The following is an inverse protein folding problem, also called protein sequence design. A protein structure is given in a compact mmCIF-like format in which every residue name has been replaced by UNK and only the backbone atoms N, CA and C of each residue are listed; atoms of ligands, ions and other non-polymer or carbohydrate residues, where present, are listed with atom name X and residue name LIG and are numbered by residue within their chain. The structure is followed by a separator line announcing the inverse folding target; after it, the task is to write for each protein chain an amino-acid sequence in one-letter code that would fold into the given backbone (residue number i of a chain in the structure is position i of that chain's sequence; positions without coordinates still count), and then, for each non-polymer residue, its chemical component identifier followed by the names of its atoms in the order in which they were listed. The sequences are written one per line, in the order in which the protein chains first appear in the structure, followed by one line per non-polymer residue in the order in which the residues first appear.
data_IF_688182581106
#
_entry.id   IF_688182581106
#
_cell.length_a   1.000
_cell.length_b   1.000
_cell.length_c   1.000
_cell.angle_alpha   90.00
_cell.angle_beta   90.00
_cell.angle_gamma   90.00
#
_symmetry.space_group_name_H-M   'P 1'
#
loop_
_entity.id
_entity.type
_entity.pdbx_description
1 polymer ?
#
# COMPACT_ATOMS: atom_id res chain seq x y z
N UNK A 1 -32.37 2.87 8.13
CA UNK A 1 -32.39 2.11 6.92
C UNK A 1 -33.31 3.43 5.52
N UNK A 2 -33.60 4.24 5.69
CA UNK A 2 -34.17 5.25 4.58
C UNK A 2 -32.60 6.44 4.23
N UNK A 3 -31.85 6.77 5.26
CA UNK A 3 -30.29 7.39 5.26
C UNK A 3 -29.30 6.79 4.18
N UNK A 4 -29.31 5.79 3.99
CA UNK A 4 -28.09 4.23 3.74
C UNK A 4 -28.46 5.04 2.46
N UNK A 5 -29.69 4.18 2.40
CA UNK A 5 -30.12 4.49 0.22
C UNK A 5 -29.72 5.81 -0.39
N UNK A 6 -29.94 6.56 0.55
CA UNK A 6 -30.01 8.32 -0.15
C UNK A 6 -28.45 8.38 -0.40
N UNK A 7 -27.29 8.00 0.05
CA UNK A 7 -25.96 8.10 0.01
C UNK A 7 -25.00 7.40 -1.42
N UNK A 8 -25.84 6.39 -1.56
CA UNK A 8 -25.32 5.50 -2.87
C UNK A 8 -26.25 6.08 -3.86
N UNK A 9 -27.35 7.21 -3.84
CA UNK A 9 -27.53 7.53 -4.65
C UNK A 9 -27.16 8.85 -5.14
N UNK A 10 -26.26 9.58 -4.53
CA UNK A 10 -26.28 10.96 -4.11
C UNK A 10 -24.46 11.10 -5.38
N UNK A 11 -24.12 9.84 -4.57
CA UNK A 11 -22.81 9.43 -5.58
C UNK A 11 -22.31 9.35 -6.79
N UNK A 12 -23.79 8.28 -6.98
CA UNK A 12 -23.71 7.65 -8.62
C UNK A 12 -24.38 8.98 -9.32
N UNK A 13 -24.88 9.84 -8.67
CA UNK A 13 -25.15 11.66 -9.16
C UNK A 13 -24.15 12.38 -9.29
N UNK A 14 -23.24 12.53 -8.42
CA UNK A 14 -22.08 13.30 -8.72
C UNK A 14 -21.32 12.33 -9.74
N UNK A 15 -20.84 11.46 -10.01
CA UNK A 15 -20.32 10.19 -10.94
C UNK A 15 -20.68 10.47 -12.20
N UNK A 16 -21.75 11.27 -12.70
CA UNK A 16 -22.87 11.43 -13.85
C UNK A 16 -22.80 12.89 -14.15
N UNK A 17 -22.44 13.63 -12.79
CA UNK A 17 -22.11 14.84 -13.27
C UNK A 17 -20.81 15.41 -13.36
N UNK A 18 -19.83 14.51 -13.20
CA UNK A 18 -17.97 14.73 -13.91
C UNK A 18 -18.17 14.14 -15.24
N UNK A 19 -18.82 13.24 -15.47
CA UNK A 19 -19.20 12.55 -16.70
C UNK A 19 -19.67 13.92 -17.82
N UNK A 20 -20.69 14.81 -17.35
CA UNK A 20 -21.24 15.76 -17.96
C UNK A 20 -20.31 16.63 -18.29
N UNK A 21 -19.27 17.46 -17.24
CA UNK A 21 -18.35 18.66 -16.99
C UNK A 21 -17.22 17.88 -18.28
N UNK A 22 -17.03 17.13 -19.01
CA UNK A 22 -15.90 16.95 -19.81
C UNK A 22 -16.37 17.75 -21.42
N UNK A 23 -15.63 18.69 -21.07
CA UNK A 23 -15.38 19.67 -22.33
C UNK A 23 -14.85 18.87 -23.57
N UNK A 24 -15.40 19.12 -24.68
CA UNK A 24 -15.00 18.08 -26.00
C UNK A 24 -13.59 18.52 -26.08
N UNK A 25 -12.76 18.15 -25.70
CA UNK A 25 -11.00 18.80 -26.41
C UNK A 25 -11.04 18.31 -27.57
N UNK A 26 -11.69 18.28 -28.78
CA UNK A 26 -11.74 18.16 -30.10
C UNK A 26 -10.38 18.61 -30.77
N UNK A 27 -9.15 17.30 -30.33
CA UNK A 27 -8.08 17.83 -31.34
C UNK A 27 -8.31 16.25 -32.48
N UNK A 28 -8.58 17.00 -33.50
CA UNK A 28 -8.93 16.06 -34.55
C UNK A 28 -7.43 15.96 -35.21
N UNK A 29 -6.85 15.37 -34.36
CA UNK A 29 -4.94 14.98 -34.90
C UNK A 29 -4.94 13.68 -36.45
N UNK A 30 -4.11 13.75 -37.35
CA UNK A 30 -4.23 12.93 -38.23
C UNK A 30 -3.55 12.17 -37.40
N UNK A 31 -3.93 10.35 -37.99
CA UNK A 31 -3.51 9.37 -36.97
C UNK A 31 -3.34 9.05 -35.82
N UNK A 32 -4.63 8.82 -35.09
CA UNK A 32 -4.69 8.61 -33.59
C UNK A 32 -5.03 6.79 -33.52
N UNK A 33 -4.01 6.12 -32.99
CA UNK A 33 -4.23 4.79 -33.05
C UNK A 33 -4.97 4.16 -31.95
N UNK A 34 -5.98 3.41 -32.44
CA UNK A 34 -6.60 2.31 -31.03
C UNK A 34 -6.01 1.58 -30.64
N UNK A 35 -4.56 1.31 -31.27
CA UNK A 35 -4.25 -0.04 -30.53
C UNK A 35 -4.01 -0.01 -29.41
N UNK A 36 -4.84 -0.83 -28.47
CA UNK A 36 -4.22 -1.76 -27.25
C UNK A 36 -5.71 -1.04 -25.99
N UNK A 37 -5.74 0.49 -26.68
CA UNK A 37 -6.71 0.87 -25.88
C UNK A 37 -8.21 0.65 -25.62
N UNK A 38 -9.00 -0.09 -26.50
CA UNK A 38 -10.21 -1.05 -26.44
C UNK A 38 -10.11 -2.05 -25.69
N UNK A 39 -8.71 -2.71 -25.72
CA UNK A 39 -8.30 -3.92 -25.01
C UNK A 39 -8.18 -3.60 -23.59
N UNK A 40 -7.30 -2.45 -23.48
CA UNK A 40 -6.85 -2.11 -21.45
C UNK A 40 -8.45 -1.37 -21.21
N UNK A 41 -9.06 -0.62 -21.79
CA UNK A 41 -9.94 -0.12 -21.05
C UNK A 41 -11.51 -0.55 -21.03
N UNK A 42 -11.39 -1.52 -21.69
CA UNK A 42 -12.93 -2.93 -21.44
C UNK A 42 -11.88 -3.60 -20.31
N UNK A 43 -10.98 -3.64 -19.92
CA UNK A 43 -10.51 -4.71 -19.19
C UNK A 43 -10.41 -3.91 -17.91
N UNK A 44 -10.02 -2.45 -18.13
CA UNK A 44 -10.03 -1.40 -16.74
C UNK A 44 -11.92 -1.28 -16.26
N UNK A 45 -12.63 -1.14 -17.30
CA UNK A 45 -13.83 -1.07 -16.96
C UNK A 45 -15.08 -2.51 -16.61
N UNK A 46 -14.27 -3.55 -17.12
CA UNK A 46 -14.86 -4.86 -16.82
C UNK A 46 -14.73 -5.09 -15.45
N UNK A 47 -13.35 -5.36 -15.01
CA UNK A 47 -13.19 -5.14 -13.40
C UNK A 47 -13.94 -4.12 -12.86
N UNK A 48 -13.49 -2.85 -12.62
CA UNK A 48 -14.37 -1.50 -12.33
C UNK A 48 -16.21 -2.57 -12.04
N UNK A 49 -16.76 -2.54 -12.80
CA UNK A 49 -17.96 -3.30 -12.81
C UNK A 49 -18.31 -4.16 -12.36
N UNK A 50 -17.89 -5.72 -12.30
CA UNK A 50 -17.73 -6.41 -11.51
C UNK A 50 -17.59 -6.24 -9.78
N UNK A 51 -16.41 -5.61 -9.74
CA UNK A 51 -16.33 -5.06 -7.99
C UNK A 51 -17.56 -4.33 -7.72
N UNK A 52 -17.64 -3.04 -8.39
CA UNK A 52 -18.73 -2.19 -8.01
C UNK A 52 -19.62 -2.74 -8.09
N UNK A 53 -20.33 -3.89 -8.85
CA UNK A 53 -21.87 -5.17 -8.15
C UNK A 53 -21.25 -5.81 -7.05
N UNK A 54 -20.42 -6.65 -6.79
CA UNK A 54 -19.62 -6.93 -5.64
C UNK A 54 -19.84 -6.09 -4.23
N UNK A 55 -19.10 -4.99 -4.36
CA UNK A 55 -19.40 -4.13 -3.09
C UNK A 55 -20.87 -3.68 -2.89
N UNK A 56 -21.30 -3.28 -3.58
CA UNK A 56 -23.21 -3.15 -3.45
C UNK A 56 -23.70 -4.62 -3.28
N UNK A 57 -23.29 -5.15 -3.05
CA UNK A 57 -24.20 -6.75 -2.60
C UNK A 57 -23.37 -6.96 -1.51
N UNK A 58 -22.72 -6.10 -0.84
CA UNK A 58 -21.81 -6.16 0.34
C UNK A 58 -20.86 -7.45 0.41
N UNK A 59 -19.96 -7.91 -0.88
CA UNK A 59 -19.39 -8.86 -0.45
C UNK A 59 -17.85 -8.29 0.81
N UNK A 60 -17.71 -9.13 1.67
CA UNK A 60 -16.61 -9.06 2.75
C UNK A 60 -15.57 -9.23 2.81
N UNK A 61 -15.35 -10.78 1.68
CA UNK A 61 -13.87 -11.16 1.51
C UNK A 61 -13.24 -10.87 0.58
N UNK A 62 -11.71 -9.96 0.76
CA UNK A 62 -11.26 -9.45 0.04
C UNK A 62 -10.73 -10.31 -1.54
N UNK A 63 -10.86 -11.40 -0.86
CA UNK A 63 -10.72 -12.65 -2.28
C UNK A 63 -11.70 -12.54 -3.07
N UNK A 64 -13.05 -12.25 -3.13
CA UNK A 64 -14.16 -11.99 -3.74
C UNK A 64 -13.83 -11.15 -5.10
N UNK A 65 -13.63 -9.52 -4.24
CA UNK A 65 -12.88 -8.69 -5.23
C UNK A 65 -12.05 -9.09 -6.14
N UNK A 66 -11.09 -9.68 -5.61
CA UNK A 66 -9.74 -10.33 -6.91
C UNK A 66 -10.59 -11.16 -7.64
N UNK A 67 -11.05 -12.31 -7.40
CA UNK A 67 -11.20 -12.97 -8.58
C UNK A 67 -12.76 -12.55 -9.48
N UNK A 68 -13.74 -12.13 -8.59
CA UNK A 68 -14.38 -11.30 -9.52
C UNK A 68 -13.94 -9.93 -10.81
N UNK A 69 -12.89 -9.19 -9.76
CA UNK A 69 -11.94 -8.18 -10.80
C UNK A 69 -11.49 -8.27 -11.86
N UNK A 70 -10.13 -9.68 -11.27
CA UNK A 70 -9.72 -10.45 -12.62
C UNK A 70 -10.66 -10.73 -13.61
N UNK A 71 -11.76 -12.02 -13.21
CA UNK A 71 -12.62 -12.34 -13.82
C UNK A 71 -13.20 -11.20 -15.28
N UNK A 72 -13.77 -10.15 -14.20
CA UNK A 72 -14.57 -8.87 -15.31
C UNK A 72 -13.58 -8.32 -16.20
N UNK A 73 -12.23 -8.19 -15.83
CA UNK A 73 -11.14 -7.50 -16.34
C UNK A 73 -10.96 -8.27 -18.09
N UNK A 74 -10.58 -9.60 -17.55
CA UNK A 74 -10.67 -10.62 -18.74
C UNK A 74 -11.80 -10.49 -19.47
N UNK A 75 -13.45 -10.43 -19.34
CA UNK A 75 -14.06 -10.21 -20.03
C UNK A 75 -14.34 -9.08 -20.40
N UNK A 76 -14.01 -8.16 -19.70
CA UNK A 76 -14.13 -6.79 -20.43
C UNK A 76 -12.75 -6.60 -21.75
N UNK A 77 -11.65 -6.73 -20.90
CA UNK A 77 -10.56 -7.28 -22.28
C UNK A 77 -11.20 -7.55 -23.82
N UNK A 78 -11.72 -8.37 -23.77
CA UNK A 78 -11.89 -9.44 -24.69
C UNK A 78 -13.40 -8.77 -25.51
N UNK A 79 -14.09 -7.93 -25.03
CA UNK A 79 -15.42 -7.08 -25.16
C UNK A 79 -14.63 -5.99 -25.53
N UNK A 80 -13.68 -5.39 -25.14
CA UNK A 80 -12.61 -3.93 -25.43
C UNK A 80 -12.00 -4.81 -27.01
N UNK A 81 -11.39 -5.87 -26.81
CA UNK A 81 -10.62 -6.08 -28.77
C UNK A 81 -11.74 -6.26 -29.59
N UNK A 82 -13.18 -6.46 -29.13
CA UNK A 82 -14.32 -5.95 -30.58
C UNK A 82 -14.52 -4.97 -30.94
N UNK A 83 -14.66 -4.19 -29.83
CA UNK A 83 -14.81 -2.66 -29.98
C UNK A 83 -13.48 -1.82 -30.69
N UNK A 84 -12.09 -2.44 -30.34
CA UNK A 84 -10.76 -2.27 -30.45
C UNK A 84 -10.82 -2.57 -32.12
N UNK A 85 -11.38 -3.36 -32.78
CA UNK A 85 -11.44 -3.69 -34.67
C UNK A 85 -12.49 -2.81 -35.08
N UNK A 86 -13.38 -1.85 -34.21
CA UNK A 86 -13.80 -1.53 -35.14
C UNK A 86 -13.16 -0.12 -36.35
N UNK A 87 -13.99 0.64 -36.90
CA UNK A 87 -13.03 1.71 -38.15
C UNK A 87 -13.20 2.82 -37.20
N UNK A 88 -14.24 2.74 -36.06
CA UNK A 88 -14.08 4.36 -35.63
C UNK A 88 -13.03 4.10 -34.47
N UNK A 89 -12.16 4.98 -33.75
CA UNK A 89 -11.43 4.76 -32.51
C UNK A 89 -11.86 5.59 -31.29
N UNK A 90 -13.08 6.23 -31.84
CA UNK A 90 -13.62 6.89 -30.14
C UNK A 90 -13.73 5.78 -29.00
N UNK A 91 -14.89 4.88 -29.39
CA UNK A 91 -15.13 3.91 -28.58
C UNK A 91 -14.21 3.66 -27.17
N UNK A 92 -12.82 2.80 -28.31
CA UNK A 92 -12.16 3.15 -27.69
C UNK A 92 -11.45 3.64 -26.26
N UNK A 93 -11.70 4.80 -26.73
CA UNK A 93 -10.80 6.45 -26.15
C UNK A 93 -12.10 6.05 -24.70
N UNK A 94 -13.18 6.30 -25.16
CA UNK A 94 -14.58 6.52 -23.95
C UNK A 94 -14.08 5.09 -23.19
N UNK A 95 -14.24 3.17 -23.55
CA UNK A 95 -13.54 2.57 -22.71
C UNK A 95 -12.20 2.87 -21.81
N UNK A 96 -11.51 3.29 -22.15
CA UNK A 96 -10.13 3.56 -21.42
C UNK A 96 -10.49 4.85 -20.51
N UNK A 97 -11.47 5.87 -20.89
CA UNK A 97 -11.67 6.75 -20.09
C UNK A 97 -12.84 6.97 -19.17
N UNK A 98 -13.21 5.81 -19.39
CA UNK A 98 -14.48 5.16 -18.21
C UNK A 98 -13.84 4.42 -17.44
N UNK A 99 -13.03 3.30 -17.59
CA UNK A 99 -12.24 2.68 -16.34
C UNK A 99 -11.51 3.18 -15.99
N UNK A 100 -10.88 4.39 -15.95
CA UNK A 100 -9.79 5.06 -15.42
C UNK A 100 -10.81 5.96 -14.47
N UNK A 101 -11.89 6.25 -15.01
CA UNK A 101 -12.93 7.22 -14.07
C UNK A 101 -13.31 6.47 -13.08
N UNK A 102 -13.67 5.35 -13.13
CA UNK A 102 -14.08 4.72 -12.04
C UNK A 102 -13.53 3.98 -10.77
N UNK A 103 -12.45 3.86 -11.05
CA UNK A 103 -10.82 3.42 -10.10
C UNK A 103 -11.30 4.09 -8.60
N UNK A 104 -11.58 5.19 -8.35
CA UNK A 104 -11.79 6.40 -7.22
C UNK A 104 -12.80 5.67 -6.10
N UNK A 105 -13.99 5.54 -7.54
CA UNK A 105 -15.54 5.38 -6.69
C UNK A 105 -15.59 3.97 -6.51
N UNK A 106 -15.26 2.75 -7.44
CA UNK A 106 -15.08 1.40 -6.75
C UNK A 106 -14.39 1.68 -5.42
N UNK A 107 -13.21 1.86 -5.63
CA UNK A 107 -12.24 1.60 -4.35
C UNK A 107 -13.22 1.91 -3.55
N UNK A 108 -13.80 3.63 -3.27
CA UNK A 108 -14.37 3.97 -1.93
C UNK A 108 -15.55 2.94 -1.27
N UNK A 109 -15.84 2.34 -2.33
CA UNK A 109 -17.52 1.53 -2.64
C UNK A 109 -16.76 0.02 -1.41
N UNK A 110 -15.68 -0.55 -1.99
CA UNK A 110 -14.83 -1.45 -1.69
C UNK A 110 -14.31 -1.34 -0.41
N UNK A 111 -13.62 -0.07 0.04
CA UNK A 111 -13.56 0.25 1.61
C UNK A 111 -14.40 0.24 2.62
N UNK A 112 -15.87 0.91 1.68
CA UNK A 112 -16.47 0.68 2.43
C UNK A 112 -17.58 -0.95 2.99
N UNK A 113 -17.26 -1.60 2.36
CA UNK A 113 -18.31 -2.70 2.17
C UNK A 113 -17.33 -3.53 3.12
N UNK A 114 -15.94 -3.34 3.00
CA UNK A 114 -14.96 -4.18 3.85
C UNK A 114 -14.29 -3.70 5.71
N UNK A 115 -15.45 -2.07 5.41
CA UNK A 115 -15.27 -1.48 7.19
C UNK A 115 -15.25 -2.28 7.76
N UNK A 116 -13.97 -2.18 8.88
CA UNK A 116 -14.51 -2.94 10.54
C UNK A 116 -16.05 -2.31 11.01
N UNK A 117 -16.87 -3.12 11.38
CA UNK A 117 -18.35 -3.16 12.10
C UNK A 117 -17.66 -3.66 14.08
N UNK A 118 -17.61 -3.09 14.71
CA UNK A 118 -17.54 -3.60 15.50
C UNK A 118 -18.86 -4.50 16.25
N UNK A 119 -18.39 -5.53 17.24
CA UNK A 119 -19.77 -6.27 17.37
C UNK A 119 -19.93 -5.00 18.84
N UNK A 120 -21.15 -5.87 18.77
CA UNK A 120 -22.28 -4.66 19.56
C UNK A 120 -22.02 -4.29 21.50
N UNK A 121 -21.43 -5.47 21.95
CA UNK A 121 -20.78 -5.71 23.14
C UNK A 121 -19.21 -5.16 22.93
N UNK A 122 -19.01 -4.62 22.02
CA UNK A 122 -17.75 -4.14 21.89
C UNK A 122 -17.58 -2.55 22.82
N UNK A 123 -17.20 -2.58 24.14
CA UNK A 123 -17.34 -1.54 24.94
C UNK A 123 -15.04 -0.56 24.43
N UNK A 124 -15.68 0.50 24.28
CA UNK A 124 -14.94 1.08 23.89
C UNK A 124 -13.88 2.15 24.92
N UNK A 125 -13.08 1.25 25.50
CA UNK A 125 -12.25 1.68 27.01
C UNK A 125 -11.80 3.21 26.91
N UNK A 126 -13.07 4.51 26.92
CA UNK A 126 -12.13 5.29 26.48
C UNK A 126 -12.24 5.50 28.28
N UNK A 127 -10.62 6.17 28.21
CA UNK A 127 -10.13 7.02 29.50
C UNK A 127 -11.30 8.29 29.65
N UNK A 128 -12.14 7.90 30.77
CA UNK A 128 -13.05 8.46 31.36
C UNK A 128 -12.75 9.97 31.29
N UNK A 129 -12.93 10.98 31.65
CA UNK A 129 -13.08 12.21 32.48
C UNK A 129 -12.65 11.61 33.83
N UNK A 130 -11.56 10.95 34.15
CA UNK A 130 -10.90 10.86 35.93
C UNK A 130 -10.00 12.39 35.88
N UNK A 131 -11.23 13.05 36.29
CA UNK A 131 -10.33 13.90 37.18
C UNK A 131 -8.69 14.12 36.92
N UNK A 132 -7.96 14.74 35.91
CA UNK A 132 -6.42 15.15 36.61
C UNK A 132 -6.30 14.73 38.25
N UNK A 133 -5.32 13.92 38.49
CA UNK A 133 -4.65 13.91 39.48
C UNK A 133 -3.57 14.97 39.53
N UNK A 134 -3.18 15.63 40.02
CA UNK A 134 -2.36 16.93 39.72
C UNK A 134 -1.20 16.26 40.46
N UNK A 135 -0.41 15.33 39.09
CA UNK A 135 0.67 14.86 39.21
C UNK A 135 1.80 16.56 38.80
N UNK A 136 1.61 16.88 39.34
CA UNK A 136 2.81 18.23 39.58
C UNK A 136 4.16 17.66 39.77
N UNK A 137 4.81 17.59 38.55
CA UNK A 137 6.26 17.05 37.93
C UNK A 137 7.25 17.69 38.49
N UNK A 138 8.47 16.82 39.24
CA UNK A 138 9.47 17.33 39.75
C UNK A 138 10.18 18.70 39.46
N UNK A 139 9.72 19.61 39.46
CA UNK A 139 10.62 21.32 38.31
C UNK A 139 12.34 20.15 38.79
N UNK A 140 12.90 20.53 37.86
CA UNK A 140 14.69 20.19 37.74
C UNK A 140 15.12 21.24 38.61
N UNK A 141 15.58 20.61 39.88
CA UNK A 141 16.72 21.26 40.73
C UNK A 141 17.70 21.60 39.81
N UNK A 142 18.68 22.97 39.93
CA UNK A 142 19.59 23.55 39.47
C UNK A 142 21.16 22.37 39.50
N UNK A 143 21.58 22.42 38.65
CA UNK A 143 22.84 21.20 38.59
C UNK A 143 23.56 22.39 39.54
N UNK A 144 24.24 21.65 40.50
CA UNK A 144 26.00 22.40 40.71
C UNK A 144 26.95 22.38 39.81
N UNK A 145 27.50 23.92 39.69
CA UNK A 145 28.65 23.66 38.72
C UNK A 145 30.04 23.67 39.68
N UNK A 146 30.96 22.64 39.40
CA UNK A 146 32.63 23.04 39.72
C UNK A 146 33.04 21.60 39.08
N UNK A 147 34.27 21.80 38.47
CA UNK A 147 35.33 22.89 37.83
C UNK A 147 36.25 21.93 36.90
N UNK A 148 37.10 22.60 36.32
CA UNK A 148 38.01 22.01 34.94
C UNK A 148 39.02 21.92 35.68
N UNK A 149 39.41 21.05 34.36
CA UNK A 149 41.48 20.62 33.97
C UNK A 149 42.18 20.09 35.37
N UNK A 150 43.24 19.61 34.74
CA UNK A 150 43.76 19.04 33.28
C UNK A 150 44.50 17.58 33.55
N UNK A 151 44.75 16.99 31.85
CA UNK A 151 45.85 15.96 31.71
C UNK A 151 45.94 14.94 31.15
N UNK A 152 46.30 14.93 29.88
CA UNK A 152 46.73 13.64 29.08
C UNK A 152 47.95 13.44 28.92
N UNK A 153 48.26 11.70 28.90
CA UNK A 153 48.87 11.24 27.99
C UNK A 153 48.72 9.88 27.62
N UNK A 154 49.51 9.37 26.65
CA UNK A 154 49.94 9.96 25.08
C UNK A 154 49.09 8.73 24.29
N UNK A 155 48.85 8.73 22.87
CA UNK A 155 48.27 7.77 22.21
C UNK A 155 49.21 6.37 22.06
N UNK A 156 48.80 5.60 21.49
CA UNK A 156 49.79 3.70 21.31
C UNK A 156 48.92 4.00 19.57
N UNK A 157 50.42 3.38 18.77
CA UNK A 157 50.42 3.54 17.43
C UNK A 157 49.14 2.46 16.63
N UNK A 158 48.08 2.78 15.82
CA UNK A 158 47.36 1.75 15.16
C UNK A 158 48.41 0.69 14.74
N UNK A 159 48.00 -0.88 14.52
CA UNK A 159 48.18 -2.20 14.05
C UNK A 159 48.14 -1.95 12.60
N UNK A 160 49.24 -2.74 11.92
CA UNK A 160 48.77 -2.59 10.17
C UNK A 160 47.90 -3.06 9.39
N UNK A 161 47.10 -2.31 8.38
CA UNK A 161 45.99 -2.71 7.58
C UNK A 161 46.42 -3.79 6.89
N UNK A 162 45.47 -5.37 6.91
CA UNK A 162 46.18 -6.59 5.96
C UNK A 162 45.40 -6.20 4.69
N UNK A 163 46.75 -6.95 4.07
CA UNK A 163 46.82 -6.54 2.65
C UNK A 163 45.20 -7.26 1.38
N UNK A 164 44.91 -6.27 0.82
CA UNK A 164 43.67 -7.27 -0.21
C UNK A 164 43.89 -8.48 -0.90
N UNK A 165 43.35 -9.49 -0.35
CA UNK A 165 43.27 -10.68 -1.26
C UNK A 165 42.15 -10.58 -1.69
N UNK A 166 42.03 -10.09 -3.21
CA UNK A 166 40.92 -10.95 -3.85
C UNK A 166 40.55 -12.36 -3.96
N UNK A 167 39.19 -12.33 -3.32
CA UNK A 167 38.46 -13.63 -3.02
C UNK A 167 37.85 -13.81 -4.27
N UNK A 168 37.63 -14.86 -4.94
CA UNK A 168 36.99 -15.20 -5.96
C UNK A 168 35.17 -14.60 -5.81
N UNK A 169 34.62 -13.67 -6.50
CA UNK A 169 32.84 -13.50 -5.95
C UNK A 169 32.08 -14.56 -6.06
N UNK A 170 31.89 -14.29 -4.95
CA UNK A 170 30.83 -15.91 -4.89
C UNK A 170 29.66 -15.37 -5.33
N UNK A 171 28.63 -16.33 -6.10
CA UNK A 171 27.35 -15.41 -6.84
C UNK A 171 26.98 -15.30 -4.86
N UNK A 172 25.93 -13.55 -5.51
CA UNK A 172 25.50 -13.02 -4.31
C UNK A 172 24.25 -13.82 -3.82
N UNK A 173 24.02 -14.95 -3.02
CA UNK A 173 22.68 -15.04 -2.78
C UNK A 173 21.55 -13.91 -2.42
N UNK A 174 20.49 -14.04 -3.32
CA UNK A 174 19.01 -13.16 -2.95
C UNK A 174 18.86 -12.91 -2.35
N UNK A 175 18.65 -11.85 -1.46
CA UNK A 175 18.49 -11.31 -0.04
C UNK A 175 17.12 -11.06 0.04
N UNK A 176 16.47 -10.81 -0.68
CA UNK A 176 14.91 -10.86 -1.04
C UNK A 176 14.24 -11.05 -2.14
N UNK A 177 13.23 -11.01 -2.03
CA UNK A 177 12.00 -11.18 -3.45
C UNK A 177 12.28 -10.53 -4.68
N UNK A 178 12.10 -9.14 -4.46
CA UNK A 178 13.02 -8.32 -4.85
C UNK A 178 14.19 -7.41 -4.63
N UNK A 179 15.22 -7.72 -5.87
CA UNK A 179 16.69 -7.13 -5.69
C UNK A 179 17.01 -6.69 -6.39
N UNK A 180 17.50 -5.17 -6.63
CA UNK A 180 17.61 -4.37 -7.70
C UNK A 180 19.59 -3.93 -7.25
N UNK A 181 20.27 -4.83 -8.34
CA UNK A 181 21.56 -4.27 -7.87
C UNK A 181 22.08 -4.52 -9.39
N UNK A 182 23.11 -3.01 -9.44
CA UNK A 182 23.64 -2.52 -10.60
C UNK A 182 23.17 -2.67 -12.04
N UNK A 183 22.00 -2.24 -11.95
CA UNK A 183 20.87 -2.45 -13.51
C UNK A 183 20.98 -3.86 -13.53
N UNK A 184 20.57 -4.85 -12.84
CA UNK A 184 19.64 -6.15 -12.67
C UNK A 184 18.15 -6.05 -11.41
N UNK A 185 17.54 -6.60 -11.87
CA UNK A 185 16.24 -7.08 -11.77
C UNK A 185 16.68 -8.58 -11.36
N UNK A 186 16.56 -8.83 -10.27
CA UNK A 186 16.70 -10.39 -9.41
C UNK A 186 15.39 -10.58 -8.57
N UNK A 187 14.79 -11.90 -8.80
CA UNK A 187 13.92 -12.28 -8.12
C UNK A 187 14.36 -13.78 -7.52
N UNK A 188 13.92 -14.01 -6.12
CA UNK A 188 14.64 -14.70 -5.57
C UNK A 188 13.74 -15.09 -4.27
N UNK A 189 13.99 -16.20 -3.72
CA UNK A 189 13.01 -16.89 -2.29
C UNK A 189 13.97 -16.61 -0.55
N UNK A 190 13.69 -15.73 -0.43
CA UNK A 190 14.97 -15.24 0.80
C UNK A 190 14.11 -16.47 2.08
N UNK A 191 15.47 -16.48 2.89
CA UNK A 191 15.17 -17.12 4.10
C UNK A 191 14.67 -16.53 4.87
N UNK A 192 13.24 -16.27 5.67
CA UNK A 192 12.60 -15.40 6.59
C UNK A 192 13.47 -15.64 8.04
N UNK A 193 13.72 -14.65 8.43
CA UNK A 193 14.44 -14.08 9.66
C UNK A 193 13.51 -14.58 11.00
N UNK A 194 13.51 -15.49 12.08
CA UNK A 194 12.96 -15.73 12.85
C UNK A 194 13.67 -15.30 14.02
N UNK A 195 13.15 -14.04 15.33
CA UNK A 195 13.48 -13.87 16.14
C UNK A 195 12.41 -13.19 17.11
N UNK A 196 13.50 -13.54 18.49
CA UNK A 196 12.57 -12.99 19.83
C UNK A 196 11.81 -11.46 19.87
N UNK A 197 11.08 -11.03 20.29
CA UNK A 197 10.66 -9.88 20.31
C UNK A 197 10.58 -9.26 21.22
N UNK A 198 11.12 -9.97 22.49
CA UNK A 198 11.82 -9.26 23.92
C UNK A 198 12.91 -9.85 24.36
N UNK A 199 14.06 -9.50 25.12
CA UNK A 199 14.91 -10.03 25.77
C UNK A 199 14.65 -10.46 27.15
N UNK A 200 15.50 -11.26 27.35
CA UNK A 200 14.99 -11.79 28.63
C UNK A 200 14.92 -11.40 29.97
N UNK A 201 15.96 -9.89 29.72
CA UNK A 201 15.51 -8.65 31.02
C UNK A 201 14.47 -7.69 30.50
N UNK A 202 13.96 -8.11 29.35
CA UNK A 202 12.36 -7.12 29.25
C UNK A 202 11.49 -7.89 29.85
N UNK A 203 11.39 -8.75 29.54
CA UNK A 203 9.85 -9.81 30.06
C UNK A 203 10.38 -9.75 31.29
N UNK A 204 11.57 -9.99 32.20
CA UNK A 204 11.52 -9.87 33.49
C UNK A 204 10.89 -8.86 34.21
N UNK A 205 11.44 -7.53 33.39
CA UNK A 205 11.37 -6.05 34.00
C UNK A 205 9.98 -5.94 33.82
N UNK A 206 8.87 -6.21 32.84
CA UNK A 206 7.76 -5.67 32.53
C UNK A 206 6.31 -6.56 31.83
N UNK A 207 6.86 -7.87 31.90
CA UNK A 207 5.80 -9.12 32.84
C UNK A 207 5.55 -9.33 31.19
N UNK A 208 6.18 -8.96 30.17
CA UNK A 208 5.41 -9.01 28.97
C UNK A 208 5.31 -10.51 28.50
N UNK A 209 4.66 -11.06 28.09
CA UNK A 209 4.63 -12.69 27.35
C UNK A 209 5.30 -12.18 25.94
N UNK A 210 6.35 -13.45 25.84
CA UNK A 210 7.49 -13.78 24.64
C UNK A 210 6.57 -14.10 23.73
N UNK A 211 6.94 -13.05 22.73
CA UNK A 211 6.49 -13.05 21.03
C UNK A 211 7.31 -13.52 20.24
N UNK A 212 7.09 -14.01 19.36
CA UNK A 212 8.06 -14.44 18.01
C UNK A 212 8.17 -13.33 16.63
N UNK A 213 8.83 -12.50 16.56
CA UNK A 213 8.83 -11.97 14.76
C UNK A 213 9.64 -12.56 14.03
N UNK A 214 8.49 -12.65 12.65
CA UNK A 214 8.79 -13.15 11.45
C UNK A 214 9.11 -12.45 10.60
N UNK A 215 10.23 -12.44 9.94
CA UNK A 215 10.90 -11.30 8.87
C UNK A 215 11.19 -11.69 7.45
N UNK A 216 10.48 -11.27 6.68
CA UNK A 216 10.23 -12.01 5.42
C UNK A 216 11.00 -10.65 4.27
N UNK A 217 12.03 -10.45 4.08
CA UNK A 217 12.56 -9.19 3.50
C UNK A 217 12.31 -9.33 1.67
N UNK A 218 11.31 -8.62 1.53
CA UNK A 218 10.68 -8.36 0.26
C UNK A 218 11.29 -7.39 -0.65
N UNK A 219 11.62 -6.34 -0.55
CA UNK A 219 12.87 -5.46 -1.45
C UNK A 219 14.26 -4.64 -1.02
N UNK A 220 15.29 -5.29 -1.73
CA UNK A 220 16.19 -4.34 -1.90
C UNK A 220 16.65 -3.99 -2.82
N UNK A 221 17.46 -2.64 -2.73
CA UNK A 221 18.31 -2.05 -3.26
C UNK A 221 19.42 -1.65 -3.12
N UNK A 222 20.64 -1.20 -4.01
CA UNK A 222 21.80 -0.94 -4.01
C UNK A 222 21.98 -0.41 -4.72
N UNK A 223 22.81 0.81 -4.82
CA UNK A 223 23.15 2.25 -5.61
C UNK A 223 24.42 2.46 -5.85
#
# INVERSE_FOLDING_TARGET
MRTVRSAIVVSLMAGAAILSSSAPAQAEEPGISATGKGITGGALLGGELVMSIEAIAGAKPAWAYLLGGVAGAAAGGVGGYFVEQGSDPKPSYYLLAGGMALIIPTTVAILQSTSYKPPADYQEDKPGKASSPDLEAPRPAAAPSAPADPGAPPAAPPPAAPTSRATPARPPIAMSLVDLSAGSLRLGLPAPDIRPMYTATEVRKYGVEQRTEVRVPLFQATF
#
